data_IF_184436383653
#
_entry.id   IF_184436383653
#
_cell.length_a   1.000
_cell.length_b   1.000
_cell.length_c   1.000
_cell.angle_alpha   90.00
_cell.angle_beta   90.00
_cell.angle_gamma   90.00
#
_symmetry.space_group_name_H-M   'P 1'
#
loop_
_entity.id
_entity.type
_entity.pdbx_description
1 polymer ?
#
# COMPACT_ATOMS: atom_id res chain seq x y z
N UNK A 1 -1.85 -22.40 0.46
CA UNK A 1 -1.15 -21.46 -0.77
C UNK A 1 -1.11 -20.01 0.79
N UNK A 2 -0.14 -19.64 0.80
CA UNK A 2 0.13 -18.50 2.25
C UNK A 2 -0.37 -16.96 1.40
N UNK A 3 -1.33 -16.52 2.24
CA UNK A 3 -1.69 -15.00 2.18
C UNK A 3 -1.81 -14.56 3.38
N UNK A 4 -2.30 -13.02 3.33
CA UNK A 4 -2.07 -12.22 4.23
C UNK A 4 -2.96 -11.03 4.01
N UNK A 5 -4.05 -10.66 4.41
CA UNK A 5 -4.81 -9.52 4.05
C UNK A 5 -4.62 -8.57 5.49
N UNK A 6 -4.61 -7.05 4.90
CA UNK A 6 -4.59 -5.96 5.73
C UNK A 6 -5.49 -5.15 5.38
N UNK A 7 -5.44 -4.28 6.44
CA UNK A 7 -6.41 -3.55 6.28
C UNK A 7 -5.27 -1.95 6.38
N UNK A 8 -5.15 -0.59 5.57
CA UNK A 8 -3.81 0.39 5.69
C UNK A 8 -4.91 1.24 5.86
N UNK A 9 -4.73 1.79 7.40
CA UNK A 9 -5.77 2.94 7.17
C UNK A 9 -5.01 4.40 6.76
N UNK A 10 -5.87 5.87 5.74
CA UNK A 10 -6.22 6.84 5.60
C UNK A 10 -5.03 7.49 6.70
N UNK A 11 -4.67 8.31 6.81
CA UNK A 11 -4.26 9.45 6.86
C UNK A 11 -4.19 11.55 7.09
N UNK A 12 -4.37 11.76 8.55
CA UNK A 12 -4.20 13.27 8.11
C UNK A 12 -2.98 13.82 8.13
N UNK A 13 -2.23 14.58 7.79
CA UNK A 13 -1.04 15.55 7.68
C UNK A 13 -1.08 16.66 8.51
N UNK A 14 -0.10 17.47 8.79
CA UNK A 14 0.20 18.69 9.40
C UNK A 14 -0.78 19.42 10.54
N UNK A 15 -2.02 18.82 9.88
CA UNK A 15 -2.83 18.88 11.65
C UNK A 15 -2.44 20.68 12.00
N UNK A 16 -3.24 21.13 11.71
CA UNK A 16 -3.24 22.71 11.60
C UNK A 16 -1.84 23.44 11.69
N UNK A 17 -1.45 23.66 12.54
CA UNK A 17 -0.11 24.81 13.27
C UNK A 17 1.25 23.34 13.37
N UNK A 18 1.34 22.08 12.98
CA UNK A 18 2.36 21.03 12.59
C UNK A 18 2.71 20.45 10.95
N UNK A 19 2.90 21.83 10.09
CA UNK A 19 3.26 21.54 9.22
C UNK A 19 4.57 20.41 9.11
N UNK A 20 4.69 19.56 8.57
CA UNK A 20 5.72 18.28 8.21
C UNK A 20 6.16 17.35 9.31
N UNK A 21 5.42 17.95 10.63
CA UNK A 21 5.36 17.14 11.77
C UNK A 21 4.47 16.47 12.20
N UNK A 22 3.16 17.03 12.73
CA UNK A 22 2.25 15.74 12.75
C UNK A 22 1.63 15.25 11.74
N UNK A 23 0.92 13.88 12.67
CA UNK A 23 -0.12 12.87 11.38
C UNK A 23 -0.86 12.01 12.30
N UNK A 24 -1.97 11.81 11.82
CA UNK A 24 -3.12 11.07 12.39
C UNK A 24 -3.38 9.82 11.71
N UNK A 25 -3.81 8.90 12.47
CA UNK A 25 -4.58 7.85 11.75
C UNK A 25 -5.81 7.60 11.39
N UNK A 26 -6.63 7.46 10.32
CA UNK A 26 -8.35 7.36 10.53
C UNK A 26 -8.37 6.02 11.16
N UNK A 27 -9.58 5.58 11.81
CA UNK A 27 -9.81 4.76 12.25
C UNK A 27 -10.71 4.00 11.06
N UNK A 28 -11.28 4.21 10.41
CA UNK A 28 -12.61 3.42 9.20
C UNK A 28 -12.42 3.54 7.84
N UNK A 29 -11.39 4.80 7.52
CA UNK A 29 -10.70 4.90 6.24
C UNK A 29 -9.81 4.99 5.63
N UNK A 30 -9.63 3.83 4.39
CA UNK A 30 -8.49 2.92 4.04
C UNK A 30 -8.02 2.58 3.34
N UNK A 31 -7.25 1.51 2.53
CA UNK A 31 -7.13 0.40 1.31
C UNK A 31 -7.07 -0.98 2.55
N UNK A 32 -7.87 -1.92 2.04
CA UNK A 32 -8.27 -3.69 2.01
C UNK A 32 -6.73 -3.80 0.84
N UNK A 33 -5.68 -4.41 1.46
CA UNK A 33 -4.50 -5.04 0.71
C UNK A 33 -4.74 -6.54 0.77
N UNK A 34 -4.33 -7.56 -0.28
CA UNK A 34 -4.45 -8.64 0.01
C UNK A 34 -2.71 -9.19 -0.54
N UNK A 35 -2.35 -10.06 0.13
CA UNK A 35 -0.42 -10.29 -0.53
C UNK A 35 -0.60 -11.88 -0.32
N UNK A 36 -0.09 -12.31 -1.26
CA UNK A 36 0.01 -13.90 -1.29
C UNK A 36 1.25 -14.38 -2.26
N UNK A 37 1.94 -14.96 -1.54
CA UNK A 37 3.19 -15.59 -1.88
C UNK A 37 2.79 -16.46 -2.93
N UNK A 38 3.80 -16.57 -4.11
CA UNK A 38 4.22 -16.86 -5.12
C UNK A 38 5.35 -17.50 -5.50
N UNK A 39 5.12 -19.29 -6.13
CA UNK A 39 6.49 -19.63 -6.19
C UNK A 39 7.37 -19.26 -7.66
N UNK A 40 6.78 -18.28 -8.53
CA UNK A 40 7.35 -17.23 -8.97
C UNK A 40 8.27 -16.07 -8.79
N UNK A 41 9.32 -15.71 -8.94
CA UNK A 41 9.81 -14.84 -8.51
C UNK A 41 9.61 -13.14 -8.91
N UNK A 42 9.38 -12.21 -8.27
CA UNK A 42 9.03 -10.92 -9.22
C UNK A 42 7.97 -10.37 -8.15
N UNK A 43 6.98 -9.56 -8.19
CA UNK A 43 6.20 -8.58 -7.42
C UNK A 43 5.51 -8.45 -8.62
N UNK A 44 3.77 -8.87 -8.32
CA UNK A 44 2.76 -7.99 -9.41
C UNK A 44 1.62 -7.61 -8.73
N UNK A 45 1.28 -6.69 -9.57
CA UNK A 45 -0.11 -6.08 -8.80
C UNK A 45 -1.05 -6.74 -9.68
N UNK A 46 -2.10 -7.32 -9.27
CA UNK A 46 -3.32 -8.42 -10.17
C UNK A 46 -4.35 -8.19 -9.93
N UNK A 47 -4.97 -7.36 -9.14
CA UNK A 47 -6.25 -6.48 -8.70
C UNK A 47 -6.01 -5.28 -8.03
N UNK A 48 -6.68 -4.14 -8.60
CA UNK A 48 -6.73 -2.88 -8.50
C UNK A 48 -8.52 -2.85 -8.16
N UNK A 49 -9.18 -2.14 -7.50
CA UNK A 49 -10.57 -1.66 -7.38
C UNK A 49 -10.98 -0.67 -6.54
N UNK A 50 -11.26 0.51 -7.00
CA UNK A 50 -12.09 1.84 -6.29
C UNK A 50 -11.83 2.63 -6.88
N UNK A 51 -10.12 2.87 -7.55
CA UNK A 51 -9.09 3.99 -7.79
C UNK A 51 -8.52 3.53 -9.29
N UNK A 52 -7.95 4.66 -10.04
CA UNK A 52 -7.27 4.35 -11.05
C UNK A 52 -6.19 4.29 -10.59
N UNK A 53 -5.14 3.50 -10.64
CA UNK A 53 -3.33 3.81 -10.43
C UNK A 53 -3.01 2.77 -11.31
N UNK A 54 -1.44 3.12 -11.30
CA UNK A 54 -1.24 1.73 -12.24
C UNK A 54 -0.80 0.67 -12.17
N UNK A 55 -0.81 -0.51 -13.06
CA UNK A 55 -0.70 -1.99 -12.45
C UNK A 55 1.02 -2.33 -12.55
N UNK A 56 1.71 -1.69 -13.65
CA UNK A 56 3.41 -1.80 -13.29
C UNK A 56 4.03 -1.51 -11.98
N UNK A 57 4.47 -2.36 -11.69
CA UNK A 57 5.25 -2.75 -10.23
C UNK A 57 5.73 -1.45 -10.14
N UNK A 58 7.14 -0.90 -10.73
CA UNK A 58 7.55 0.22 -10.74
C UNK A 58 6.73 1.71 -11.02
N UNK A 59 5.71 1.67 -11.39
CA UNK A 59 4.82 2.62 -11.06
C UNK A 59 3.94 2.86 -9.98
N UNK A 60 3.74 2.17 -9.05
CA UNK A 60 2.74 1.86 -7.62
C UNK A 60 3.39 2.03 -7.04
N UNK A 61 3.45 2.22 -5.77
CA UNK A 61 4.04 2.65 -4.40
C UNK A 61 3.87 1.50 -3.87
N UNK A 62 2.70 1.02 -3.77
CA UNK A 62 2.78 -0.71 -3.05
C UNK A 62 3.63 -1.65 -3.71
N UNK A 63 3.88 -1.48 -4.68
CA UNK A 63 5.01 -2.81 -5.99
C UNK A 63 6.28 -1.75 -5.86
N UNK A 64 6.41 -0.70 -5.44
CA UNK A 64 8.18 0.13 -5.54
C UNK A 64 8.43 -0.68 -3.81
N UNK A 65 7.19 -0.06 -3.03
CA UNK A 65 7.75 -0.63 -1.34
C UNK A 65 7.85 -1.97 -1.37
N UNK A 66 7.33 -3.19 -1.97
CA UNK A 66 7.69 -4.75 -2.14
C UNK A 66 8.93 -4.93 -2.52
N UNK A 67 9.07 -4.14 -3.96
CA UNK A 67 10.63 -4.28 -4.07
C UNK A 67 11.93 -3.95 -3.52
N UNK A 68 11.91 -2.93 -2.66
CA UNK A 68 12.26 -2.80 -2.12
C UNK A 68 12.98 -3.43 -0.79
N UNK A 69 11.86 -4.46 0.06
CA UNK A 69 12.15 -5.60 0.55
C UNK A 69 13.03 -6.73 0.23
N UNK A 70 13.14 -6.53 -0.91
CA UNK A 70 13.15 -8.19 -2.00
C UNK A 70 14.93 -7.51 -2.60
N UNK A 71 15.34 -6.34 -2.32
CA UNK A 71 16.68 -5.43 -2.53
C UNK A 71 17.96 -5.96 -1.96
#
# INVERSE_FOLDING_TARGET
MKELKIFTPATIANVSCGFDVLGLALDTVGDEMTIRKVAEKGVRITKITGQSVPFETHKNVSGVAALALLA
#
